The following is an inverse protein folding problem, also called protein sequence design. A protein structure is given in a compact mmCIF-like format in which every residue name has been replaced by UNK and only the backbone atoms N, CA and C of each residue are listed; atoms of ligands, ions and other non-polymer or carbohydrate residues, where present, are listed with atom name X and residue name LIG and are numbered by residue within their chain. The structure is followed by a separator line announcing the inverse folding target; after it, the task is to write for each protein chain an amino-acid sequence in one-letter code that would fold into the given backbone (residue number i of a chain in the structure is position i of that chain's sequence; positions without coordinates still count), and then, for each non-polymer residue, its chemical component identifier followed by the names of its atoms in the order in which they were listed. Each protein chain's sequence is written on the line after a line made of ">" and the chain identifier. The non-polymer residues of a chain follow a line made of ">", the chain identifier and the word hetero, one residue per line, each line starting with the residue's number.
data_IF_015955858669
#
_entry.id   IF_015955858669
#
_cell.length_a   1.000
_cell.length_b   1.000
_cell.length_c   1.000
_cell.angle_alpha   90.00
_cell.angle_beta   90.00
_cell.angle_gamma   90.00
#
_symmetry.space_group_name_H-M   'P 1'
#
loop_
_entity.id
_entity.type
_entity.pdbx_description
1 polymer ?
#
# COMPACT_ATOMS: atom_id res chain seq x y z
N UNK A 1 -76.10 24.84 -22.28
CA UNK A 1 -75.02 24.83 -22.55
C UNK A 1 -73.93 26.02 -21.99
N UNK A 2 -74.08 25.41 -20.69
CA UNK A 2 -73.13 26.78 -19.45
C UNK A 2 -72.01 26.19 -19.09
N UNK A 3 -71.08 26.42 -19.69
CA UNK A 3 -69.88 26.21 -19.11
C UNK A 3 -69.23 26.93 -17.92
N UNK A 4 -69.70 25.88 -16.45
CA UNK A 4 -68.88 26.45 -15.42
C UNK A 4 -67.56 26.45 -15.31
N UNK A 5 -66.90 27.58 -14.79
CA UNK A 5 -65.44 27.86 -15.12
C UNK A 5 -64.93 27.24 -14.33
N UNK A 6 -64.49 26.65 -13.98
CA UNK A 6 -63.66 25.90 -13.02
C UNK A 6 -62.54 26.72 -12.18
N UNK A 7 -62.93 26.93 -10.78
CA UNK A 7 -61.92 27.56 -9.84
C UNK A 7 -61.16 27.27 -9.59
N UNK A 8 -60.52 25.77 -10.01
CA UNK A 8 -59.58 25.18 -9.30
C UNK A 8 -58.12 25.54 -10.06
N UNK A 9 -58.13 25.88 -10.95
CA UNK A 9 -56.77 26.47 -11.90
C UNK A 9 -56.17 27.85 -11.24
N UNK A 10 -56.75 28.82 -10.52
CA UNK A 10 -56.40 29.81 -9.87
C UNK A 10 -55.30 29.59 -8.96
N UNK A 11 -56.48 28.37 -7.84
CA UNK A 11 -55.76 27.97 -6.55
C UNK A 11 -54.24 27.18 -6.70
N UNK A 12 -54.36 26.64 -7.80
CA UNK A 12 -52.96 25.49 -8.40
C UNK A 12 -51.88 26.68 -8.72
N UNK A 13 -52.22 27.63 -9.35
CA UNK A 13 -51.40 28.60 -9.68
C UNK A 13 -50.57 29.39 -8.30
N UNK A 14 -51.43 29.96 -7.98
CA UNK A 14 -50.94 30.24 -6.23
C UNK A 14 -50.65 29.37 -5.71
N UNK A 15 -50.32 28.46 -5.78
CA UNK A 15 -49.40 27.43 -4.72
C UNK A 15 -48.21 27.02 -5.14
N UNK A 16 -48.00 27.49 -6.56
CA UNK A 16 -46.68 26.92 -7.43
C UNK A 16 -45.64 27.81 -6.39
N UNK A 17 -45.39 28.78 -6.39
CA UNK A 17 -44.01 29.89 -5.83
C UNK A 17 -44.03 28.95 -4.11
N UNK A 18 -45.31 28.89 -3.61
CA UNK A 18 -44.44 28.02 -2.26
C UNK A 18 -43.94 26.73 -2.54
N UNK A 19 -44.26 25.90 -2.83
CA UNK A 19 -44.06 24.19 -3.43
C UNK A 19 -42.10 24.69 -4.10
N UNK A 20 -41.91 25.48 -4.71
CA UNK A 20 -40.79 25.80 -5.10
C UNK A 20 -39.71 25.98 -3.79
N UNK A 21 -39.97 26.72 -3.35
CA UNK A 21 -39.19 27.08 -2.88
C UNK A 21 -39.18 26.37 -1.14
N UNK A 22 -39.95 25.30 -1.14
CA UNK A 22 -39.86 24.36 -0.13
C UNK A 22 -38.78 22.99 -0.90
N UNK A 23 -38.70 23.02 -2.52
CA UNK A 23 -37.95 22.04 -3.13
C UNK A 23 -36.64 22.67 -3.03
N UNK A 24 -36.62 24.06 -3.14
CA UNK A 24 -35.06 24.78 -3.27
C UNK A 24 -34.65 24.70 -2.13
N UNK A 25 -35.31 24.54 -0.70
CA UNK A 25 -34.67 24.90 0.27
C UNK A 25 -34.38 22.97 1.13
N UNK A 26 -35.29 22.30 0.58
CA UNK A 26 -35.09 20.48 0.49
C UNK A 26 -33.37 20.28 0.15
N UNK A 27 -33.58 20.79 -1.80
CA UNK A 27 -32.22 20.68 -2.14
C UNK A 27 -31.10 21.44 -1.77
N UNK A 28 -30.83 22.80 -1.15
CA UNK A 28 -29.84 22.78 -0.70
C UNK A 28 -29.74 22.29 1.20
N UNK A 29 -30.39 22.16 1.89
CA UNK A 29 -29.99 21.40 2.81
C UNK A 29 -29.17 20.18 2.79
N UNK A 30 -30.24 19.35 1.03
CA UNK A 30 -29.17 17.71 0.94
C UNK A 30 -27.95 18.27 0.31
N UNK A 31 -27.86 19.43 0.05
CA UNK A 31 -26.14 19.92 -0.59
C UNK A 31 -25.19 19.89 0.68
N UNK A 32 -25.85 20.71 1.46
CA UNK A 32 -24.90 20.93 2.40
C UNK A 32 -24.26 19.55 3.58
N UNK A 33 -25.31 18.32 3.05
CA UNK A 33 -24.63 17.57 3.41
C UNK A 33 -23.32 16.24 2.82
N UNK A 34 -23.23 16.71 1.65
CA UNK A 34 -22.38 16.01 0.71
C UNK A 34 -20.77 16.84 0.37
N UNK A 35 -21.13 18.60 1.04
CA UNK A 35 -19.85 19.12 0.60
C UNK A 35 -19.19 19.00 2.00
N UNK A 36 -17.53 18.42 1.68
CA UNK A 36 -16.26 18.26 2.96
C UNK A 36 -16.37 19.30 3.81
N UNK A 37 -16.63 19.65 4.79
CA UNK A 37 -15.99 20.80 6.21
C UNK A 37 -14.98 21.18 6.09
N UNK A 38 -14.49 22.65 6.24
CA UNK A 38 -13.20 23.06 6.50
C UNK A 38 -12.45 22.20 6.67
N UNK A 39 -12.66 21.66 8.03
CA UNK A 39 -11.79 21.74 8.84
C UNK A 39 -11.55 20.09 8.38
N UNK A 40 -12.12 19.46 7.82
CA UNK A 40 -11.64 18.12 7.47
C UNK A 40 -10.34 18.13 6.07
N UNK A 41 -10.76 19.18 5.06
CA UNK A 41 -9.81 19.56 4.01
C UNK A 41 -8.32 19.48 4.53
N UNK A 42 -8.34 20.50 5.61
CA UNK A 42 -7.12 21.19 6.61
C UNK A 42 -6.30 19.72 6.65
N UNK A 43 -7.23 18.91 8.13
CA UNK A 43 -6.84 17.96 8.62
C UNK A 43 -6.16 16.94 7.84
N UNK A 44 -6.52 16.47 6.84
CA UNK A 44 -5.93 15.72 5.92
C UNK A 44 -5.08 16.48 5.19
N UNK A 45 -5.09 17.26 4.82
CA UNK A 45 -3.62 18.24 4.04
C UNK A 45 -2.61 18.20 5.10
N UNK A 46 -2.67 18.82 6.54
CA UNK A 46 -1.86 18.49 7.22
C UNK A 46 -1.19 17.25 7.56
N UNK A 47 -1.89 16.17 7.64
CA UNK A 47 -1.39 14.55 8.02
C UNK A 47 -0.39 14.41 6.96
N UNK A 48 -1.27 14.26 5.84
CA UNK A 48 -0.23 13.76 4.73
C UNK A 48 1.03 14.74 4.42
N UNK A 49 0.75 16.03 4.81
CA UNK A 49 2.08 16.65 4.56
C UNK A 49 3.30 16.79 5.54
N UNK A 50 2.96 16.40 6.53
CA UNK A 50 3.38 15.69 8.03
C UNK A 50 4.72 14.32 7.42
N UNK A 51 3.65 13.55 6.89
CA UNK A 51 4.05 12.19 6.74
C UNK A 51 4.87 12.09 5.29
N UNK A 52 4.44 13.00 3.97
CA UNK A 52 5.62 13.61 3.64
C UNK A 52 6.92 13.71 3.61
N UNK A 53 6.52 14.67 4.54
CA UNK A 53 7.79 15.23 4.98
C UNK A 53 9.20 14.30 5.80
N UNK A 54 7.82 12.98 6.38
CA UNK A 54 9.05 12.12 7.42
C UNK A 54 9.27 10.97 6.07
N UNK A 55 8.91 11.19 5.07
CA UNK A 55 9.40 10.23 3.98
C UNK A 55 10.44 10.98 3.38
N UNK A 56 10.00 12.08 3.38
CA UNK A 56 11.80 12.42 2.18
C UNK A 56 12.36 12.62 3.20
N UNK A 57 12.65 12.93 4.59
CA UNK A 57 14.01 13.24 5.82
C UNK A 57 14.60 11.36 5.51
N UNK A 58 13.65 10.04 5.91
CA UNK A 58 13.75 9.58 5.60
C UNK A 58 14.36 8.64 4.50
N UNK A 59 14.08 9.19 3.25
CA UNK A 59 14.24 8.22 1.99
C UNK A 59 15.80 9.22 1.63
N UNK A 60 16.38 10.85 2.00
CA UNK A 60 17.63 11.60 2.24
C UNK A 60 18.37 10.85 3.22
N UNK A 61 18.09 10.07 4.44
CA UNK A 61 18.78 9.67 5.50
C UNK A 61 19.28 7.96 4.89
N UNK A 62 18.60 7.42 3.97
CA UNK A 62 19.12 5.85 3.76
C UNK A 62 19.89 5.78 2.61
N UNK A 63 19.74 7.12 1.52
CA UNK A 63 19.92 7.43 0.16
C UNK A 63 21.88 7.88 0.16
N UNK A 64 21.92 8.86 0.88
CA UNK A 64 23.12 9.20 1.14
C UNK A 64 24.05 8.55 1.34
N UNK A 65 24.28 7.30 2.83
CA UNK A 65 24.32 6.16 3.21
C UNK A 65 24.86 4.96 2.22
N UNK A 66 23.93 4.97 1.21
CA UNK A 66 23.70 3.88 0.09
C UNK A 66 24.73 4.40 -0.95
N UNK A 67 24.78 5.40 -1.52
CA UNK A 67 25.56 5.87 -2.44
C UNK A 67 26.83 6.17 -1.78
N UNK A 68 27.00 6.44 -0.96
CA UNK A 68 28.36 6.69 -0.40
C UNK A 68 29.18 5.16 -0.23
N UNK A 69 28.49 4.09 0.24
CA UNK A 69 28.79 3.19 0.84
C UNK A 69 29.27 2.47 -0.54
N UNK A 70 28.33 2.53 -1.84
CA UNK A 70 28.81 1.77 -3.07
C UNK A 70 29.85 2.60 -4.01
N UNK A 71 29.98 3.88 -3.36
CA UNK A 71 31.35 4.39 -3.96
C UNK A 71 32.54 3.62 -3.52
N UNK A 72 32.45 4.12 -1.97
CA UNK A 72 33.50 3.13 -1.02
C UNK A 72 34.00 1.95 -1.60
N UNK A 73 32.69 1.26 -1.96
CA UNK A 73 33.03 -0.53 -2.65
C UNK A 73 33.65 -0.16 -3.39
N UNK A 74 33.30 0.27 -4.41
CA UNK A 74 34.62 0.38 -5.87
C UNK A 74 35.68 0.95 -5.87
N UNK A 75 35.76 1.92 -5.03
CA UNK A 75 37.38 2.37 -4.50
C UNK A 75 38.38 1.53 -4.09
N UNK A 76 37.83 1.16 -2.58
CA UNK A 76 38.33 -0.15 -1.98
C UNK A 76 38.84 -1.23 -2.93
N UNK A 77 37.83 -1.82 -3.88
CA UNK A 77 38.06 -2.81 -4.83
C UNK A 77 37.40 -4.31 -4.08
N UNK A 78 36.40 -3.69 -3.45
CA UNK A 78 35.41 -4.84 -2.53
C UNK A 78 34.45 -5.52 -3.58
N UNK A 79 34.25 -4.26 -4.58
CA UNK A 79 33.82 -5.04 -5.76
C UNK A 79 34.58 -5.06 -6.97
N UNK A 80 35.24 -6.21 -7.17
CA UNK A 80 36.42 -6.77 -7.80
C UNK A 80 35.62 -5.76 -9.49
N UNK A 81 36.04 -4.51 -10.15
CA UNK A 81 35.50 -4.05 -11.10
C UNK A 81 36.53 -4.30 -12.42
N UNK A 82 37.43 -4.09 -11.92
CA UNK A 82 38.73 -4.74 -12.85
C UNK A 82 38.81 -6.34 -13.45
N UNK A 83 37.96 -6.99 -12.89
CA UNK A 83 37.75 -8.62 -13.22
C UNK A 83 37.23 -8.90 -13.29
N UNK A 84 35.98 -8.30 -13.64
CA UNK A 84 34.72 -8.31 -14.62
C UNK A 84 35.16 -7.94 -16.00
N UNK A 85 34.39 -8.83 -16.94
CA UNK A 85 34.42 -8.94 -18.29
C UNK A 85 33.54 -7.88 -18.55
N UNK A 86 32.02 -7.20 -17.87
CA UNK A 86 31.44 -6.56 -18.00
C UNK A 86 32.13 -4.89 -17.23
N UNK A 87 33.54 -5.09 -17.46
CA UNK A 87 34.46 -3.78 -16.55
C UNK A 87 34.39 -2.03 -17.64
N UNK A 88 33.98 -2.65 -18.94
CA UNK A 88 34.13 -1.32 -19.84
C UNK A 88 32.37 -0.70 -20.16
N UNK A 89 31.48 -1.71 -19.24
CA UNK A 89 30.48 -0.70 -18.68
C UNK A 89 30.05 0.32 -17.18
N UNK A 90 31.04 -0.85 -16.17
CA UNK A 90 31.30 0.59 -15.19
C UNK A 90 32.29 1.61 -15.30
N UNK A 91 32.96 1.75 -16.62
CA UNK A 91 33.56 3.10 -16.55
C UNK A 91 32.65 4.07 -17.81
N UNK A 92 31.32 3.83 -18.04
CA UNK A 92 30.53 4.60 -19.27
C UNK A 92 30.76 6.15 -18.38
N UNK A 93 30.31 7.16 -19.50
CA UNK A 93 30.89 8.45 -19.33
C UNK A 93 29.95 9.24 -17.89
N UNK A 94 30.49 10.28 -17.35
CA UNK A 94 30.41 10.96 -16.51
C UNK A 94 29.08 11.38 -16.64
N UNK A 95 28.59 11.73 -17.43
CA UNK A 95 27.35 11.77 -17.85
C UNK A 95 26.45 11.23 -17.47
N UNK A 96 26.35 9.91 -17.47
CA UNK A 96 25.58 8.67 -16.77
C UNK A 96 25.36 8.74 -15.28
N UNK A 97 26.54 8.82 -14.74
CA UNK A 97 26.50 9.46 -13.43
C UNK A 97 26.04 10.64 -12.55
N UNK A 98 26.13 12.10 -13.41
CA UNK A 98 24.84 13.11 -13.36
C UNK A 98 23.77 12.63 -13.77
N UNK A 99 22.71 11.89 -14.91
CA UNK A 99 21.79 11.70 -14.73
C UNK A 99 21.01 10.90 -13.34
N UNK A 100 21.99 10.08 -13.02
CA UNK A 100 21.56 9.40 -11.61
C UNK A 100 20.99 10.13 -10.69
N UNK A 101 21.79 11.29 -10.15
CA UNK A 101 21.45 12.57 -9.19
C UNK A 101 20.44 12.94 -9.87
N UNK A 102 20.06 13.47 -10.79
CA UNK A 102 18.42 14.10 -11.18
C UNK A 102 17.40 12.77 -11.23
N UNK A 103 17.72 11.43 -11.57
CA UNK A 103 16.65 10.38 -11.46
C UNK A 103 16.11 10.51 -9.71
N UNK A 104 17.54 10.56 -8.97
CA UNK A 104 17.21 10.52 -7.52
C UNK A 104 16.54 11.76 -6.86
N UNK A 105 16.85 12.90 -7.46
CA UNK A 105 15.72 14.21 -7.13
C UNK A 105 14.21 13.92 -7.84
N UNK A 106 13.96 13.75 -8.91
CA UNK A 106 12.32 13.51 -9.61
C UNK A 106 11.94 12.26 -8.55
N UNK A 107 12.84 11.13 -8.35
CA UNK A 107 12.02 9.89 -7.80
C UNK A 107 11.75 10.34 -6.63
N UNK A 108 12.40 11.25 -5.93
CA UNK A 108 12.44 11.56 -4.15
C UNK A 108 10.75 12.48 -4.23
N UNK A 109 10.58 13.40 -5.60
CA UNK A 109 9.26 14.31 -5.15
C UNK A 109 8.43 12.92 -6.20
N UNK A 110 8.81 12.33 -6.74
CA UNK A 110 7.27 11.44 -7.10
C UNK A 110 7.01 10.80 -6.14
N UNK A 111 8.23 10.38 -4.64
CA UNK A 111 7.32 9.56 -3.72
C UNK A 111 6.51 9.75 -2.69
N UNK A 112 7.14 11.52 -2.63
CA UNK A 112 6.22 12.19 -1.64
C UNK A 112 5.03 12.54 -2.32
N UNK A 113 4.97 13.33 -3.58
CA UNK A 113 4.05 13.18 -4.29
C UNK A 113 2.56 11.92 -3.81
N UNK A 114 2.91 11.17 -4.47
CA UNK A 114 1.94 9.40 -4.48
C UNK A 114 2.10 9.02 -2.68
N UNK A 115 3.27 9.58 -1.61
CA UNK A 115 2.45 9.19 -0.46
C UNK A 115 1.82 10.22 -0.02
N UNK A 116 1.83 11.77 -0.13
CA UNK A 116 0.82 12.95 0.10
C UNK A 116 -0.61 12.58 -0.59
N UNK A 117 -1.22 12.33 -1.57
CA UNK A 117 -2.02 11.56 -2.06
C UNK A 117 -2.94 10.29 -1.63
N UNK A 118 -2.03 9.17 -1.43
CA UNK A 118 -2.30 8.13 -0.82
C UNK A 118 -3.16 8.02 0.85
N UNK A 119 -2.45 8.96 1.49
CA UNK A 119 -2.20 9.60 2.62
C UNK A 119 -3.26 10.37 2.98
N UNK A 120 -3.42 11.51 1.66
CA UNK A 120 -4.56 12.42 1.95
C UNK A 120 -6.26 11.86 1.88
N UNK A 121 -6.17 10.83 0.90
CA UNK A 121 -6.93 9.90 0.15
C UNK A 121 -7.69 8.70 1.00
N UNK A 122 -6.64 8.86 2.11
CA UNK A 122 -7.13 7.52 2.95
C UNK A 122 -7.56 8.44 4.76
N UNK A 123 -6.66 9.16 4.85
CA UNK A 123 -6.95 9.94 5.76
C UNK A 123 -8.65 10.97 5.65
N UNK A 124 -8.93 11.02 4.52
CA UNK A 124 -10.00 12.31 3.99
C UNK A 124 -11.43 11.24 3.59
N UNK A 125 -10.85 9.32 3.50
CA UNK A 125 -11.67 8.68 3.03
C UNK A 125 -12.37 7.72 4.93
N UNK A 126 -11.62 8.29 5.59
CA UNK A 126 -11.99 8.24 7.25
C UNK A 126 -12.72 9.27 7.73
N UNK A 127 -12.55 10.78 7.47
CA UNK A 127 -12.80 11.64 8.07
C UNK A 127 -14.22 11.83 7.30
N UNK A 128 -14.50 11.72 6.51
CA UNK A 128 -15.71 12.27 5.15
C UNK A 128 -17.02 11.64 5.66
N UNK A 129 -17.56 12.18 5.89
CA UNK A 129 -19.46 11.59 6.66
C UNK A 129 -20.16 11.12 5.91
N UNK A 130 -19.86 10.60 4.33
CA UNK A 130 -20.62 9.85 3.70
C UNK A 130 -19.84 8.65 3.47
N UNK A 131 -18.45 8.54 3.68
CA UNK A 131 -17.74 7.12 3.70
C UNK A 131 -17.36 6.55 4.98
N UNK A 132 -17.76 7.65 5.95
CA UNK A 132 -17.61 7.33 7.30
C UNK A 132 -18.17 5.98 7.94
N UNK A 133 -19.75 5.81 8.11
CA UNK A 133 -20.12 4.84 8.27
C UNK A 133 -19.75 3.52 7.47
N UNK A 134 -19.36 3.53 6.82
CA UNK A 134 -18.49 2.67 5.60
C UNK A 134 -17.46 2.08 6.31
N UNK A 135 -16.82 2.97 6.52
CA UNK A 135 -15.19 2.68 7.96
C UNK A 135 -15.34 2.01 8.38
N UNK A 136 -16.37 2.54 9.49
CA UNK A 136 -16.60 1.87 10.87
C UNK A 136 -17.32 0.26 10.67
N UNK A 137 -18.03 0.38 9.78
CA UNK A 137 -18.00 -1.46 9.56
C UNK A 137 -17.46 -1.87 8.96
N UNK A 138 -16.18 -1.76 8.64
CA UNK A 138 -15.15 -2.39 7.74
C UNK A 138 -14.43 -2.66 8.96
N UNK A 139 -13.89 -1.45 10.05
CA UNK A 139 -13.35 -1.75 10.88
C UNK A 139 -14.19 -3.00 11.89
N UNK A 140 -15.05 -2.81 12.22
CA UNK A 140 -15.87 -3.98 12.54
C UNK A 140 -15.90 -5.12 12.41
N UNK A 141 -15.42 -5.27 11.00
CA UNK A 141 -14.95 -6.71 10.29
C UNK A 141 -13.50 -7.42 10.42
N UNK A 142 -12.72 -5.89 10.71
CA UNK A 142 -11.39 -6.26 11.13
C UNK A 142 -10.70 -6.65 12.50
N UNK A 143 -12.20 -6.18 13.52
CA UNK A 143 -11.66 -6.03 15.28
C UNK A 143 -11.83 -7.99 15.06
N UNK A 144 -13.55 -8.23 14.24
CA UNK A 144 -14.03 -9.07 14.44
C UNK A 144 -13.17 -10.49 13.58
N UNK A 145 -12.08 -10.38 12.04
CA UNK A 145 -11.41 -11.34 12.20
C UNK A 145 -10.40 -11.75 13.07
N UNK A 146 -9.82 -10.49 13.82
CA UNK A 146 -8.87 -10.48 14.91
C UNK A 146 -8.96 -11.32 15.96
N UNK A 147 -10.23 -11.02 16.47
CA UNK A 147 -10.72 -12.02 17.74
C UNK A 147 -11.03 -13.39 17.32
N UNK A 148 -11.28 -13.78 16.00
CA UNK A 148 -11.40 -15.14 15.39
C UNK A 148 -10.00 -15.71 15.20
N UNK A 149 -8.74 -14.94 15.09
CA UNK A 149 -7.66 -15.10 14.70
C UNK A 149 -7.38 -15.67 15.71
N UNK A 150 -7.35 -15.30 17.17
CA UNK A 150 -7.13 -15.12 18.58
C UNK A 150 -7.69 -16.38 18.79
N UNK A 151 -9.27 -16.53 18.78
CA UNK A 151 -9.81 -17.68 19.17
C UNK A 151 -9.27 -19.09 18.08
N UNK A 152 -9.21 -18.78 16.81
CA UNK A 152 -7.85 -19.92 16.65
C UNK A 152 -6.70 -20.49 17.01
N UNK A 153 -5.92 -19.79 17.33
CA UNK A 153 -4.71 -19.98 17.72
C UNK A 153 -4.73 -20.53 19.33
N UNK A 154 -5.87 -19.76 19.82
CA UNK A 154 -6.36 -20.79 21.46
C UNK A 154 -6.88 -22.75 21.10
N UNK A 155 -7.69 -22.47 19.82
CA UNK A 155 -8.61 -24.03 19.51
C UNK A 155 -7.27 -24.49 19.00
N UNK A 156 -6.65 -24.50 18.45
CA UNK A 156 -5.27 -24.93 17.45
C UNK A 156 -4.51 -25.72 18.75
N UNK A 157 -4.17 -24.37 19.99
CA UNK A 157 -3.62 -25.17 20.72
C UNK A 157 -3.70 -26.29 21.46
N UNK A 158 -5.36 -26.15 21.93
CA UNK A 158 -5.75 -26.82 22.98
C UNK A 158 -6.19 -28.50 21.86
N UNK A 159 -6.48 -28.42 20.71
CA UNK A 159 -6.60 -29.36 20.04
C UNK A 159 -5.21 -30.05 19.69
N UNK A 160 -4.07 -29.14 19.56
CA UNK A 160 -3.05 -30.03 19.60
C UNK A 160 -2.48 -30.44 20.67
N UNK A 161 -2.76 -30.31 21.67
CA UNK A 161 -1.89 -30.87 22.58
C UNK A 161 -3.48 -32.33 23.27
N UNK A 162 -4.98 -31.69 22.91
CA UNK A 162 -5.77 -33.21 22.82
C UNK A 162 -5.55 -34.39 21.80
N UNK A 163 -5.20 -34.39 20.57
CA UNK A 163 -4.90 -34.84 19.56
C UNK A 163 -3.64 -35.55 19.26
N UNK A 164 -2.92 -35.00 19.68
CA UNK A 164 -1.21 -34.97 19.37
C UNK A 164 -0.65 -35.25 20.12
N UNK A 165 0.31 -36.06 20.57
CA UNK A 165 1.47 -36.53 21.15
C UNK A 165 2.79 -36.62 20.42
N UNK A 166 3.38 -35.29 20.33
CA UNK A 166 5.00 -35.12 19.25
C UNK A 166 4.09 -35.27 17.73
N UNK A 167 5.24 -35.95 17.04
CA UNK A 167 4.74 -36.50 15.93
C UNK A 167 3.52 -37.80 15.87
N UNK A 168 3.03 -38.45 17.05
CA UNK A 168 1.81 -39.11 16.96
C UNK A 168 0.74 -39.24 17.10
N UNK A 169 -0.69 -39.12 16.52
CA UNK A 169 -1.87 -39.37 16.90
C UNK A 169 -2.40 -40.03 17.77
N UNK A 170 -3.23 -39.40 18.50
CA UNK A 170 -3.78 -39.81 19.42
C UNK A 170 -5.18 -40.64 19.50
N UNK A 171 -5.73 -39.88 18.53
CA UNK A 171 -7.06 -39.93 18.27
C UNK A 171 -6.86 -39.81 16.65
N UNK A 172 -7.25 -40.71 15.61
CA UNK A 172 -7.19 -40.57 14.50
C UNK A 172 -8.26 -40.01 13.74
N UNK A 173 -9.32 -40.58 14.25
CA UNK A 173 -10.98 -39.79 13.13
C UNK A 173 -11.07 -38.52 13.72
N UNK A 174 -10.61 -38.20 15.22
CA UNK A 174 -11.17 -36.61 15.41
C UNK A 174 -9.96 -36.21 14.70
N UNK A 175 -9.04 -35.84 14.92
CA UNK A 175 -7.72 -35.80 14.36
C UNK A 175 -8.11 -35.22 12.62
N UNK A 176 -8.57 -36.26 12.05
CA UNK A 176 -9.53 -35.94 10.69
C UNK A 176 -10.18 -35.27 10.16
N UNK A 177 -10.96 -34.89 11.12
CA UNK A 177 -12.58 -33.78 11.19
C UNK A 177 -12.01 -32.48 11.36
N UNK A 178 -11.22 -32.56 13.17
CA UNK A 178 -10.22 -31.20 12.92
C UNK A 178 -9.27 -31.01 12.00
N UNK A 179 -8.89 -31.85 11.22
CA UNK A 179 -7.93 -31.45 10.15
C UNK A 179 -8.80 -30.29 8.94
N UNK A 180 -10.10 -31.03 8.26
CA UNK A 180 -10.85 -30.40 7.59
C UNK A 180 -11.27 -29.18 7.85
N UNK A 181 -11.48 -28.85 8.66
CA UNK A 181 -12.42 -27.79 9.35
C UNK A 181 -11.31 -26.97 9.51
N UNK A 182 -10.05 -27.40 10.11
CA UNK A 182 -8.78 -26.38 9.92
C UNK A 182 -8.12 -25.71 8.46
N UNK A 183 -8.18 -26.77 7.66
CA UNK A 183 -7.69 -26.75 6.59
C UNK A 183 -9.06 -25.48 5.37
N UNK A 184 -10.09 -26.09 5.79
CA UNK A 184 -11.24 -25.03 5.43
C UNK A 184 -10.68 -23.22 6.09
N UNK A 185 -10.51 -23.18 7.29
CA UNK A 185 -10.11 -22.11 7.80
C UNK A 185 -9.26 -21.23 7.19
N UNK A 186 -7.59 -22.41 6.95
CA UNK A 186 -6.92 -21.60 6.31
C UNK A 186 -7.05 -21.14 4.56
N UNK A 187 -7.91 -21.70 3.83
CA UNK A 187 -8.46 -21.14 2.72
C UNK A 187 -8.79 -19.69 2.92
N UNK A 188 -9.44 -19.69 3.78
CA UNK A 188 -10.37 -18.17 3.91
C UNK A 188 -9.21 -17.13 4.27
N UNK A 189 -8.36 -17.69 5.29
CA UNK A 189 -7.02 -16.68 5.60
C UNK A 189 -6.17 -15.79 4.64
N UNK A 190 -5.70 -17.45 3.89
CA UNK A 190 -4.71 -17.07 2.98
C UNK A 190 -5.46 -16.04 1.62
N UNK A 191 -6.68 -16.06 1.23
CA UNK A 191 -7.18 -14.92 0.71
C UNK A 191 -6.98 -13.50 1.01
N UNK A 192 -6.86 -13.23 2.28
CA UNK A 192 -6.42 -12.17 3.09
C UNK A 192 -5.38 -11.59 3.35
N UNK A 193 -4.92 -13.24 3.20
CA UNK A 193 -3.15 -12.63 3.27
C UNK A 193 -2.72 -12.18 1.96
N UNK A 194 -2.68 -13.07 0.90
CA UNK A 194 -2.83 -12.20 -0.53
C UNK A 194 -3.01 -10.62 -0.85
N UNK A 195 -4.65 -10.53 -0.28
CA UNK A 195 -4.85 -8.98 -0.47
C UNK A 195 -4.06 -7.87 0.44
N UNK A 196 -3.44 -8.41 1.96
CA UNK A 196 -2.48 -7.80 2.37
C UNK A 196 -1.38 -7.26 2.19
N UNK A 197 -0.91 -8.55 1.00
CA UNK A 197 0.78 -8.49 0.12
C UNK A 197 0.49 -7.72 -0.55
N UNK A 198 -0.77 -7.71 -1.45
CA UNK A 198 -0.79 -6.78 -2.72
C UNK A 198 -0.97 -5.08 -2.29
N UNK A 199 -1.74 -4.90 -0.78
CA UNK A 199 -1.49 -3.48 -0.52
C UNK A 199 -0.07 -3.20 -0.29
N UNK A 200 0.36 -4.21 1.01
CA UNK A 200 1.79 -3.51 1.27
C UNK A 200 2.60 -3.44 0.12
N UNK A 201 2.32 -4.18 -0.96
CA UNK A 201 3.66 -3.97 -2.41
C UNK A 201 3.30 -2.72 -3.12
N UNK A 202 1.89 -2.27 -2.87
CA UNK A 202 1.61 -0.91 -3.49
C UNK A 202 2.08 0.41 -2.48
N UNK A 203 2.24 -0.17 -1.27
CA UNK A 203 2.52 0.94 -0.71
C UNK A 203 4.12 0.76 -0.68
N UNK A 204 4.62 0.14 -0.50
CA UNK A 204 6.15 -0.59 -0.83
C UNK A 204 6.76 -0.26 -1.93
N UNK A 205 5.40 0.32 -2.76
CA UNK A 205 6.04 0.51 -4.88
C UNK A 205 5.95 2.37 -4.60
N UNK A 206 5.25 2.85 -3.92
CA UNK A 206 4.76 4.57 -3.82
C UNK A 206 6.02 4.97 -3.23
N UNK A 207 6.29 4.41 -1.83
CA UNK A 207 7.14 4.88 -0.23
C UNK A 207 9.04 4.35 -1.14
N UNK A 208 9.16 3.65 -2.10
CA UNK A 208 10.22 2.91 -2.80
C UNK A 208 10.71 3.44 -4.22
N UNK A 209 9.77 3.92 -4.77
CA UNK A 209 9.90 4.95 -6.59
C UNK A 209 10.80 5.73 -6.75
N UNK A 210 11.17 6.52 -5.22
CA UNK A 210 12.38 7.20 -5.29
C UNK A 210 14.08 6.53 -4.97
N UNK A 211 13.85 5.17 -4.74
CA UNK A 211 14.98 4.69 -4.41
C UNK A 211 15.78 3.89 -5.61
N UNK A 212 16.70 3.97 -6.63
CA UNK A 212 16.98 3.80 -7.81
C UNK A 212 18.18 2.81 -7.60
N UNK A 213 18.78 2.89 -6.03
CA UNK A 213 20.22 2.00 -5.69
C UNK A 213 19.43 0.68 -4.78
N UNK A 214 18.43 0.29 -4.80
CA UNK A 214 17.84 -0.87 -4.61
C UNK A 214 16.58 -1.70 -5.34
N UNK A 215 16.70 -2.73 -6.02
CA UNK A 215 15.43 -3.41 -6.76
C UNK A 215 14.35 -3.39 -5.98
N UNK A 216 13.18 -2.35 -6.38
CA UNK A 216 11.80 -2.78 -5.16
C UNK A 216 11.81 -4.27 -6.00
N UNK A 217 11.71 -5.30 -7.42
CA UNK A 217 11.24 -6.25 -7.25
C UNK A 217 12.78 -7.29 -6.62
N UNK A 218 12.23 -8.89 -6.76
CA UNK A 218 12.93 -9.86 -6.49
C UNK A 218 14.11 -9.33 -7.35
N UNK A 219 15.54 -10.10 -7.19
CA UNK A 219 16.31 -10.95 -8.27
C UNK A 219 15.94 -11.30 -9.74
N UNK A 220 16.18 -11.10 -10.76
CA UNK A 220 15.82 -11.58 -11.90
C UNK A 220 14.26 -10.90 -12.54
N UNK A 221 13.48 -10.34 -11.83
CA UNK A 221 12.66 -9.76 -12.03
C UNK A 221 12.50 -8.37 -12.78
N UNK A 222 13.32 -7.65 -12.71
CA UNK A 222 13.41 -6.27 -13.53
C UNK A 222 14.16 -5.87 -14.83
N UNK A 223 14.14 -7.17 -15.23
CA UNK A 223 14.99 -7.29 -16.58
C UNK A 223 13.93 -6.53 -17.55
N UNK A 224 12.78 -5.74 -17.70
CA UNK A 224 11.99 -5.27 -18.23
C UNK A 224 11.91 -3.90 -17.94
N UNK A 225 12.57 -3.20 -18.76
CA UNK A 225 12.48 -1.67 -18.51
C UNK A 225 13.63 -0.50 -19.03
N UNK A 226 14.53 -0.64 -19.60
CA UNK A 226 15.82 -0.35 -19.63
C UNK A 226 16.95 -0.33 -19.10
N UNK A 227 16.41 -0.41 -17.72
CA UNK A 227 17.55 0.00 -16.25
C UNK A 227 18.59 -1.22 -16.48
N UNK A 228 18.60 -1.33 -17.60
CA UNK A 228 19.75 -3.24 -17.54
C UNK A 228 21.01 -3.21 -17.48
N UNK A 229 21.56 -1.70 -17.29
CA UNK A 229 23.13 -1.60 -17.32
C UNK A 229 23.04 -1.40 -15.33
N UNK A 230 22.40 -0.92 -14.42
CA UNK A 230 22.90 -0.21 -13.32
C UNK A 230 22.16 -1.75 -12.57
N UNK A 231 21.53 -2.66 -13.07
CA UNK A 231 20.48 -4.08 -12.09
C UNK A 231 21.94 -5.58 -12.67
N UNK A 232 22.77 -5.43 -13.51
CA UNK A 232 24.39 -6.44 -13.85
C UNK A 232 25.21 -6.11 -12.58
N UNK A 233 25.48 -5.02 -11.87
CA UNK A 233 26.32 -4.15 -11.20
C UNK A 233 25.64 -4.60 -9.30
N UNK A 234 24.33 -5.13 -9.46
CA UNK A 234 23.90 -5.01 -7.77
C UNK A 234 23.64 -6.89 -8.03
N UNK A 235 22.95 -7.44 -9.16
CA UNK A 235 22.99 -8.79 -9.20
C UNK A 235 24.40 -9.92 -8.80
N UNK A 236 25.01 -10.02 -9.61
CA UNK A 236 26.29 -9.71 -9.51
C UNK A 236 27.40 -10.13 -8.10
N UNK A 237 26.79 -9.29 -7.05
CA UNK A 237 27.73 -8.82 -6.00
C UNK A 237 26.98 -9.66 -4.24
N UNK A 238 25.37 -9.66 -5.12
CA UNK A 238 24.89 -11.31 -4.60
C UNK A 238 25.07 -12.68 -4.49
N UNK A 239 25.10 -12.79 -6.02
CA UNK A 239 25.50 -14.08 -6.02
C UNK A 239 26.87 -14.99 -5.78
N UNK A 240 27.88 -13.68 -6.00
CA UNK A 240 28.85 -14.27 -5.52
C UNK A 240 28.99 -14.21 -3.85
N UNK A 241 28.45 -13.89 -2.94
CA UNK A 241 28.36 -13.99 -1.94
C UNK A 241 27.91 -15.38 -1.34
N UNK A 242 26.57 -15.75 -1.90
CA UNK A 242 25.78 -17.25 -1.63
C UNK A 242 27.09 -18.26 -2.29
N UNK A 243 27.36 -17.85 -3.57
CA UNK A 243 28.70 -18.51 -4.02
C UNK A 243 30.05 -19.26 -3.14
N UNK A 244 30.00 -17.97 -2.24
CA UNK A 244 31.20 -17.71 -1.55
C UNK A 244 31.15 -18.22 0.19
N UNK A 245 29.69 -18.51 0.46
CA UNK A 245 29.50 -19.13 1.59
C UNK A 245 28.88 -20.35 1.83
N UNK A 246 28.96 -21.17 0.07
CA UNK A 246 28.41 -22.47 -0.73
C UNK A 246 30.11 -23.01 -0.81
N UNK A 247 31.21 -22.61 -0.84
CA UNK A 247 32.55 -23.19 -0.86
C UNK A 247 33.33 -23.52 0.60
N UNK A 248 32.61 -22.57 1.57
CA UNK A 248 32.96 -22.52 2.73
C UNK A 248 32.35 -23.33 3.93
N UNK A 249 31.15 -24.20 3.48
CA UNK A 249 30.08 -24.81 4.15
C UNK A 249 30.81 -26.94 3.20
#
# INVERSE_FOLDING_TARGET
>A
PGCESIPLVEEIIDTRPALFADAEAFVDESIDDYIPKRWMVVLCAVVSLITGCFVAISLFANYIPSTVCTIMKFRSGAIPSLRDPNFIQYRKTLESVTYIIGLMAWGTWSSIFFTVIVVAGGVFFLVYQVTRPIVVSVVAIVIGITVTLVFKSILITVLGRVNYAAFYRKRPWLANICGVGLECWHLGLSSGYMLSRAIKLIVAATMYIGRIDQPFLGEGVGVIGGTRELLHQNVYINLRRIHTLFLLV
#
